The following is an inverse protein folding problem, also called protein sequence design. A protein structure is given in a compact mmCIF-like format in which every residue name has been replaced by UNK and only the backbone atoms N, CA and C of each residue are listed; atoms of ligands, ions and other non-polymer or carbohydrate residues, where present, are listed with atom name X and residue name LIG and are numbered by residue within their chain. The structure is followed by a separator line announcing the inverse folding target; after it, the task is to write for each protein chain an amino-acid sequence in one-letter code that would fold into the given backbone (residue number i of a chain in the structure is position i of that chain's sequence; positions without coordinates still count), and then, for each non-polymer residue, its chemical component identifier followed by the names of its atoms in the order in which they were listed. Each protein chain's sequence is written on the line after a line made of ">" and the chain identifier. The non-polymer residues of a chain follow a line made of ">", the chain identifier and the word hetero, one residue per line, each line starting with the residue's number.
data_IF_230101640989
#
_entry.id   IF_230101640989
#
_cell.length_a   1.000
_cell.length_b   1.000
_cell.length_c   1.000
_cell.angle_alpha   90.00
_cell.angle_beta   90.00
_cell.angle_gamma   90.00
#
_symmetry.space_group_name_H-M   'P 1'
#
loop_
_entity.id
_entity.type
_entity.pdbx_description
1 polymer ?
#
# COMPACT_ATOMS: atom_id res chain seq x y z
N UNK A 1 -1.46 -32.97 -10.84
CA UNK A 1 -1.31 -31.98 -10.50
C UNK A 1 -1.98 -31.08 -10.65
N UNK A 2 -3.30 -30.28 -10.41
CA UNK A 2 -4.05 -28.83 -10.97
C UNK A 2 -2.71 -27.83 -12.04
N UNK A 3 -3.29 -26.95 -12.42
CA UNK A 3 -2.85 -25.71 -13.00
C UNK A 3 -2.51 -24.47 -12.12
N UNK A 4 -3.28 -24.57 -11.16
CA UNK A 4 -3.43 -24.11 -10.04
C UNK A 4 -2.28 -24.28 -8.49
N UNK A 5 -2.11 -25.50 -8.32
CA UNK A 5 -0.91 -26.05 -7.69
C UNK A 5 0.22 -25.72 -7.78
N UNK A 6 0.39 -25.85 -9.64
CA UNK A 6 1.86 -25.41 -10.07
C UNK A 6 2.01 -23.88 -9.73
N UNK A 7 0.80 -23.25 -10.20
CA UNK A 7 1.50 -21.64 -10.24
C UNK A 7 1.67 -21.72 -8.90
N UNK A 8 0.72 -21.99 -7.95
CA UNK A 8 1.11 -21.64 -6.64
C UNK A 8 2.71 -22.11 -5.94
N UNK A 9 2.67 -23.17 -6.52
CA UNK A 9 4.09 -24.08 -6.49
C UNK A 9 5.20 -23.15 -6.40
N UNK A 10 5.35 -22.43 -7.77
CA UNK A 10 6.30 -21.72 -8.78
C UNK A 10 6.38 -20.75 -8.02
N UNK A 11 5.21 -19.47 -7.61
CA UNK A 11 4.73 -18.49 -6.95
C UNK A 11 5.46 -17.91 -5.95
N UNK A 12 5.62 -19.53 -5.07
CA UNK A 12 6.06 -19.44 -3.50
C UNK A 12 7.57 -20.26 -3.99
N UNK A 13 8.25 -21.09 -4.58
CA UNK A 13 9.37 -20.91 -4.95
C UNK A 13 10.39 -19.52 -5.13
N UNK A 14 9.63 -18.66 -6.39
CA UNK A 14 9.98 -17.14 -6.36
C UNK A 14 9.77 -16.47 -5.30
N UNK A 15 8.97 -16.40 -4.47
CA UNK A 15 8.95 -15.79 -3.14
C UNK A 15 10.07 -15.92 -2.45
N UNK A 16 10.35 -17.25 -1.99
CA UNK A 16 11.60 -17.77 -1.26
C UNK A 16 12.96 -17.22 -1.82
N UNK A 17 13.43 -17.40 -3.40
CA UNK A 17 14.65 -17.27 -4.00
C UNK A 17 14.92 -15.76 -3.75
N UNK A 18 13.84 -14.77 -4.24
CA UNK A 18 13.62 -13.37 -4.02
C UNK A 18 14.05 -12.97 -2.44
N UNK A 19 13.42 -13.43 -1.69
CA UNK A 19 13.82 -13.25 -0.36
C UNK A 19 15.46 -13.85 0.22
N UNK A 20 15.91 -14.80 0.06
CA UNK A 20 17.13 -15.01 -0.18
C UNK A 20 18.21 -13.80 -0.63
N UNK A 21 17.37 -13.46 -1.84
CA UNK A 21 18.86 -12.62 -2.29
C UNK A 21 18.73 -11.43 -1.63
N UNK A 22 17.32 -10.79 -1.60
CA UNK A 22 17.04 -9.91 -0.56
C UNK A 22 17.99 -9.63 0.55
N UNK A 23 18.05 -10.62 1.51
CA UNK A 23 18.63 -11.06 2.72
C UNK A 23 20.18 -10.65 2.58
N UNK A 24 20.58 -11.53 1.48
CA UNK A 24 22.26 -10.88 0.85
C UNK A 24 22.66 -9.89 0.91
N UNK A 25 21.32 -9.25 0.36
CA UNK A 25 22.10 -8.01 -0.55
C UNK A 25 21.89 -6.89 0.84
N UNK A 26 20.69 -6.81 1.46
CA UNK A 26 21.17 -6.50 2.71
C UNK A 26 21.82 -6.53 4.05
N UNK A 27 22.29 -7.78 4.12
CA UNK A 27 23.73 -8.01 4.66
C UNK A 27 24.95 -7.49 4.71
N UNK A 28 24.67 -7.31 2.90
CA UNK A 28 26.17 -6.67 2.36
C UNK A 28 26.19 -5.05 2.85
N UNK A 29 24.92 -4.67 2.18
CA UNK A 29 24.62 -3.23 2.96
C UNK A 29 24.78 -2.97 4.00
N UNK A 30 24.44 -4.22 5.19
CA UNK A 30 24.84 -3.96 6.92
C UNK A 30 26.55 -3.95 6.89
N UNK A 31 27.16 -4.13 5.64
CA UNK A 31 28.82 -4.11 6.56
C UNK A 31 29.36 -3.17 5.94
N UNK A 32 28.77 -2.27 4.43
CA UNK A 32 29.17 -1.27 4.51
C UNK A 32 29.15 -0.19 5.40
N UNK A 33 30.55 0.81 5.85
CA UNK A 33 30.78 1.29 6.78
C UNK A 33 30.28 3.32 5.99
N UNK A 34 30.48 3.26 5.22
CA UNK A 34 29.66 4.53 4.71
C UNK A 34 27.77 3.92 4.65
N UNK A 35 27.46 3.67 4.28
CA UNK A 35 26.40 2.90 4.46
C UNK A 35 25.80 3.18 5.83
N UNK A 36 26.54 2.56 6.50
CA UNK A 36 25.85 2.94 8.30
C UNK A 36 26.28 4.16 8.71
N UNK A 37 27.01 5.27 8.12
CA UNK A 37 27.29 6.32 8.26
C UNK A 37 25.95 7.06 7.86
N UNK A 38 25.90 7.03 6.57
CA UNK A 38 24.26 7.84 5.56
C UNK A 38 23.44 7.26 6.86
N UNK A 39 23.23 5.80 6.98
CA UNK A 39 21.80 5.77 7.72
C UNK A 39 21.52 6.44 9.36
N UNK A 40 22.80 6.78 10.09
CA UNK A 40 22.85 7.58 10.74
C UNK A 40 22.49 9.29 10.90
N UNK A 41 23.95 9.27 9.54
CA UNK A 41 23.07 10.91 9.23
C UNK A 41 21.65 11.14 8.82
N UNK A 42 20.63 10.27 7.66
CA UNK A 42 19.62 9.85 7.18
C UNK A 42 18.73 10.43 9.01
N UNK A 43 18.92 9.62 9.87
CA UNK A 43 18.51 9.67 11.39
C UNK A 43 18.38 10.86 11.78
N UNK A 44 19.67 11.68 12.01
CA UNK A 44 19.43 13.12 12.76
C UNK A 44 18.53 14.34 11.65
N UNK A 45 18.96 13.84 10.44
CA UNK A 45 18.16 14.91 9.05
C UNK A 45 16.35 14.34 9.22
N UNK A 46 16.40 13.46 9.82
CA UNK A 46 14.68 12.79 9.91
C UNK A 46 14.03 13.25 11.20
N UNK A 47 14.77 13.33 12.30
CA UNK A 47 14.42 13.79 13.54
C UNK A 47 14.27 15.37 13.62
N UNK A 48 15.04 15.84 12.55
CA UNK A 48 15.01 17.48 12.42
C UNK A 48 13.82 18.05 11.51
N UNK A 49 13.69 16.72 10.15
CA UNK A 49 12.65 17.46 9.78
C UNK A 49 11.31 16.75 10.05
N UNK A 50 11.33 16.11 11.11
CA UNK A 50 9.82 15.83 12.41
C UNK A 50 9.50 16.95 13.03
N UNK A 51 10.76 17.59 13.42
CA UNK A 51 10.68 18.50 14.90
C UNK A 51 10.30 19.44 13.51
N UNK A 52 10.50 20.27 12.59
CA UNK A 52 9.90 21.17 11.66
C UNK A 52 8.49 21.02 11.47
N UNK A 53 8.15 19.52 10.45
CA UNK A 53 6.57 19.43 10.51
C UNK A 53 5.76 19.33 11.41
N UNK A 54 6.30 19.14 12.67
CA UNK A 54 5.52 18.84 14.06
C UNK A 54 5.17 20.82 14.68
N UNK A 55 6.29 21.32 14.28
CA UNK A 55 6.00 22.81 14.83
C UNK A 55 5.02 23.42 13.55
N UNK A 56 5.73 23.15 12.27
CA UNK A 56 4.26 23.89 11.20
C UNK A 56 2.74 22.53 11.23
N UNK A 57 2.92 22.17 11.75
CA UNK A 57 1.49 20.95 11.63
C UNK A 57 0.83 22.07 13.32
N UNK A 58 1.66 22.29 14.45
CA UNK A 58 0.62 22.73 15.36
C UNK A 58 0.21 24.01 14.96
N UNK A 59 0.50 25.07 13.91
CA UNK A 59 0.06 26.17 13.37
C UNK A 59 -1.37 25.99 12.33
N UNK A 60 -1.47 24.44 12.16
CA UNK A 60 -2.73 24.80 11.02
C UNK A 60 -3.35 23.30 11.78
N UNK A 61 -3.51 23.51 13.13
CA UNK A 61 -4.60 22.37 14.18
C UNK A 61 -6.25 21.80 13.57
N UNK A 62 -7.11 23.35 13.08
CA UNK A 62 -7.90 22.72 12.45
C UNK A 62 -8.53 22.02 10.99
N UNK A 63 -7.53 22.82 10.12
CA UNK A 63 -7.11 21.98 9.28
C UNK A 63 -6.44 20.84 9.06
N UNK A 64 -5.94 20.28 10.21
CA UNK A 64 -5.16 19.40 10.55
C UNK A 64 -6.57 18.24 10.80
N UNK A 65 -7.56 18.45 11.91
CA UNK A 65 -8.68 17.56 11.99
C UNK A 65 -9.50 17.64 10.85
N UNK A 66 -9.60 18.55 10.35
CA UNK A 66 -10.41 18.50 9.11
C UNK A 66 -9.77 17.62 7.86
N UNK A 67 -8.34 17.20 7.90
CA UNK A 67 -7.73 16.13 7.06
C UNK A 67 -7.61 15.01 7.57
N UNK A 68 -7.81 14.61 8.91
CA UNK A 68 -7.97 13.42 9.74
C UNK A 68 -9.41 12.94 9.37
N UNK A 69 -10.38 14.09 9.28
CA UNK A 69 -11.63 13.77 9.35
C UNK A 69 -12.11 13.30 7.69
N UNK A 70 -11.42 14.24 6.39
CA UNK A 70 -11.65 13.75 5.44
C UNK A 70 -11.00 12.10 4.52
N UNK A 71 -9.98 11.84 5.57
CA UNK A 71 -9.09 10.31 5.44
C UNK A 71 -10.56 9.43 5.96
N UNK A 72 -11.33 9.56 6.91
CA UNK A 72 -12.04 8.41 7.33
C UNK A 72 -13.23 8.75 6.58
N UNK A 73 -13.63 9.49 5.97
CA UNK A 73 -14.91 9.31 5.31
C UNK A 73 -14.15 8.83 3.71
N UNK A 74 -13.06 9.12 2.97
CA UNK A 74 -12.59 8.40 1.88
C UNK A 74 -12.73 6.94 1.96
N UNK A 75 -11.65 6.41 2.96
CA UNK A 75 -11.61 5.05 3.71
C UNK A 75 -13.18 4.52 3.68
N UNK A 76 -14.14 5.37 4.66
CA UNK A 76 -15.53 4.61 4.16
C UNK A 76 -16.29 4.56 2.82
N UNK A 77 -16.03 5.17 2.40
CA UNK A 77 -16.94 5.20 0.60
C UNK A 77 -15.89 4.60 -0.27
N UNK A 78 -14.44 4.38 0.27
CA UNK A 78 -14.01 3.37 -0.84
C UNK A 78 -14.32 1.86 -0.40
N UNK A 79 -14.66 1.61 0.91
CA UNK A 79 -15.62 0.37 1.29
C UNK A 79 -16.66 0.28 0.87
N UNK A 80 -18.01 0.93 1.07
CA UNK A 80 -18.69 1.57 0.33
C UNK A 80 -18.92 1.13 -1.03
N UNK A 81 -18.01 1.66 -1.86
CA UNK A 81 -17.62 1.57 -2.92
C UNK A 81 -17.54 0.18 -3.22
N UNK A 82 -16.42 -0.78 -2.97
CA UNK A 82 -16.41 -1.87 -2.81
C UNK A 82 -17.44 -2.70 -3.04
N UNK A 83 -17.85 -2.82 -1.64
CA UNK A 83 -19.65 -3.61 -1.14
C UNK A 83 -20.74 -3.18 -2.03
N UNK A 84 -20.91 -2.26 -2.98
CA UNK A 84 -21.70 -1.87 -4.15
C UNK A 84 -21.10 -2.79 -5.43
N UNK A 85 -20.01 -2.43 -5.40
CA UNK A 85 -19.89 -3.36 -6.78
C UNK A 85 -19.75 -4.77 -6.70
N UNK A 86 -19.68 -5.07 -5.50
CA UNK A 86 -19.43 -6.45 -5.17
C UNK A 86 -20.94 -7.19 -5.53
N UNK A 87 -22.06 -6.30 -4.80
CA UNK A 87 -23.27 -6.70 -4.59
C UNK A 87 -24.15 -6.61 -5.73
N UNK A 88 -23.34 -5.61 -6.77
CA UNK A 88 -24.03 -5.14 -8.13
C UNK A 88 -23.52 -6.42 -8.80
N UNK A 89 -22.10 -7.03 -8.88
CA UNK A 89 -21.79 -8.26 -9.97
C UNK A 89 -22.29 -9.49 -9.09
N UNK A 90 -22.14 -9.92 -7.96
CA UNK A 90 -23.30 -10.95 -7.72
C UNK A 90 -24.35 -10.96 -8.20
N UNK A 91 -25.05 -9.70 -8.07
CA UNK A 91 -26.59 -9.72 -8.34
C UNK A 91 -26.58 -9.76 -10.19
N UNK A 92 -25.74 -9.78 -10.75
CA UNK A 92 -25.54 -9.92 -12.60
C UNK A 92 -25.62 -8.46 -13.66
N UNK A 93 -25.37 -7.51 -12.55
CA UNK A 93 -25.73 -6.07 -12.49
C UNK A 93 -24.39 -5.73 -13.73
N UNK A 94 -24.46 -4.88 -14.62
CA UNK A 94 -23.41 -4.08 -15.20
C UNK A 94 -22.36 -3.21 -13.74
N UNK A 95 -21.22 -3.40 -13.59
CA UNK A 95 -20.39 -2.30 -12.68
C UNK A 95 -19.67 -1.51 -13.42
N UNK A 96 -20.31 -0.26 -13.85
CA UNK A 96 -19.44 0.71 -14.66
C UNK A 96 -19.30 1.84 -13.45
N UNK A 97 -18.48 2.98 -13.41
CA UNK A 97 -18.39 4.24 -13.10
C UNK A 97 -18.16 5.07 -14.06
N UNK A 98 -18.55 5.91 -14.69
CA UNK A 98 -18.31 7.11 -15.79
C UNK A 98 -17.88 8.17 -15.01
N UNK A 99 -16.56 8.93 -15.15
CA UNK A 99 -16.36 9.98 -14.31
C UNK A 99 -16.40 11.53 -15.28
N UNK A 100 -16.38 12.35 -13.79
CA UNK A 100 -16.65 13.66 -14.71
C UNK A 100 -15.88 13.96 -16.41
N UNK A 101 -15.03 13.08 -17.10
CA UNK A 101 -14.54 13.09 -18.61
C UNK A 101 -15.02 12.49 -19.19
N UNK A 102 -16.36 11.78 -19.40
CA UNK A 102 -16.86 10.37 -19.52
C UNK A 102 -16.21 9.67 -20.02
N UNK A 103 -15.37 9.17 -19.02
CA UNK A 103 -14.59 7.62 -19.63
C UNK A 103 -15.27 6.70 -18.55
N UNK A 104 -15.13 6.06 -18.98
CA UNK A 104 -15.98 4.44 -18.28
C UNK A 104 -14.88 3.95 -17.48
N UNK A 105 -15.08 3.00 -16.18
CA UNK A 105 -14.20 2.45 -14.84
C UNK A 105 -14.93 1.19 -14.98
N UNK A 106 -14.04 0.32 -14.87
CA UNK A 106 -14.59 -0.97 -14.53
C UNK A 106 -13.75 -1.55 -13.17
N UNK A 107 -14.60 -2.27 -12.60
CA UNK A 107 -13.88 -2.79 -11.20
C UNK A 107 -12.85 -3.68 -11.69
N UNK A 108 -11.47 -3.91 -10.64
CA UNK A 108 -10.69 -4.85 -10.72
C UNK A 108 -10.56 -5.60 -9.66
N UNK A 109 -11.23 -6.60 -9.70
CA UNK A 109 -10.91 -7.84 -8.54
C UNK A 109 -9.61 -8.21 -8.61
N UNK A 110 -9.39 -8.20 -7.09
CA UNK A 110 -7.67 -9.03 -6.70
C UNK A 110 -8.31 -9.99 -5.74
N UNK A 111 -8.34 -11.47 -5.99
CA UNK A 111 -8.05 -12.70 -5.27
C UNK A 111 -6.70 -12.63 -4.42
N UNK A 112 -6.84 -12.65 -2.97
CA UNK A 112 -5.26 -12.81 -2.01
C UNK A 112 -5.88 -13.93 -1.02
N UNK A 113 -4.91 -14.94 -1.00
CA UNK A 113 -5.10 -16.13 -0.27
C UNK A 113 -3.97 -15.63 0.92
N UNK A 114 -4.96 -16.01 1.93
CA UNK A 114 -4.20 -15.66 3.41
C UNK A 114 -4.08 -16.81 4.18
N UNK A 115 -2.61 -17.15 4.29
CA UNK A 115 -2.41 -18.12 5.64
C UNK A 115 -3.01 -18.43 6.72
N UNK A 116 -3.91 -19.26 7.31
CA UNK A 116 -4.31 -19.31 8.76
C UNK A 116 -3.03 -19.15 9.11
#
# INVERSE_FOLDING_TARGET
>A
MGKLEEVYSRLQKNKKERQEITKMFKNDLSNSERYKEILEEMKVLRDEKKAIETEVKADYGDEMDKLDGLKIEIDTDQELLGDIALSMYVKEQVVEIIDEHDVAWYPQFKVAFKKE
#
